data_IF_927468589386
#
_entry.id   IF_927468589386
#
_cell.length_a   1.000
_cell.length_b   1.000
_cell.length_c   1.000
_cell.angle_alpha   90.00
_cell.angle_beta   90.00
_cell.angle_gamma   90.00
#
_symmetry.space_group_name_H-M   'P 1'
#
loop_
_entity.id
_entity.type
_entity.pdbx_description
1 polymer ?
#
# COMPACT_ATOMS: atom_id res chain seq x y z
N UNK A 1 -6.23 24.18 -27.98
CA UNK A 1 -6.13 25.93 -28.00
C UNK A 1 -5.55 26.43 -28.94
N UNK A 2 -5.34 27.27 -29.39
CA UNK A 2 -4.56 27.95 -30.54
C UNK A 2 -3.97 28.95 -30.08
N UNK A 3 -2.49 29.34 -30.21
CA UNK A 3 -1.98 30.87 -29.71
C UNK A 3 -2.32 32.20 -30.31
N UNK A 4 -2.74 32.88 -29.77
CA UNK A 4 -3.90 33.94 -30.68
C UNK A 4 -2.36 34.87 -31.38
N UNK A 5 -1.31 34.91 -30.63
CA UNK A 5 -0.30 35.77 -31.57
C UNK A 5 1.37 35.05 -31.37
N UNK A 6 2.32 35.18 -32.10
CA UNK A 6 3.25 34.69 -32.58
C UNK A 6 3.95 35.51 -31.06
N UNK A 7 4.87 35.12 -30.29
CA UNK A 7 5.87 35.21 -29.50
C UNK A 7 5.46 35.60 -28.23
N UNK A 8 4.38 35.41 -27.84
CA UNK A 8 3.40 35.22 -26.69
C UNK A 8 3.35 33.80 -26.50
N UNK A 9 3.69 33.70 -25.07
CA UNK A 9 3.61 32.73 -23.99
C UNK A 9 2.27 31.94 -24.02
N UNK A 10 1.63 31.45 -24.89
CA UNK A 10 -0.03 30.81 -24.88
C UNK A 10 0.02 29.55 -24.11
N UNK A 11 -0.76 29.88 -23.13
CA UNK A 11 -0.95 28.53 -21.94
C UNK A 11 -2.45 27.77 -22.69
N UNK A 12 -1.82 26.83 -23.24
CA UNK A 12 -2.53 25.68 -24.55
C UNK A 12 -3.26 24.46 -24.06
N UNK A 13 -3.01 24.86 -22.34
CA UNK A 13 -4.39 23.56 -21.55
C UNK A 13 -3.83 24.06 -20.22
N UNK A 14 -4.78 24.32 -19.35
CA UNK A 14 -4.56 23.80 -17.93
C UNK A 14 -5.95 22.76 -18.19
N UNK A 15 -5.79 21.55 -17.97
CA UNK A 15 -6.53 20.29 -17.34
C UNK A 15 -5.68 19.35 -16.42
N UNK A 16 -5.92 19.43 -14.95
CA UNK A 16 -5.15 18.87 -14.20
C UNK A 16 -5.72 17.23 -14.59
N UNK A 17 -4.97 16.84 -14.81
CA UNK A 17 -5.38 15.55 -14.94
C UNK A 17 -4.64 14.33 -13.93
N UNK A 18 -5.56 14.05 -13.28
CA UNK A 18 -5.63 13.20 -12.32
C UNK A 18 -5.20 11.96 -12.69
N UNK A 19 -3.90 11.09 -12.77
CA UNK A 19 -3.24 9.48 -13.01
C UNK A 19 -3.41 9.12 -11.80
N UNK A 20 -4.95 7.94 -12.28
CA UNK A 20 -5.30 7.39 -10.96
C UNK A 20 -4.90 5.37 -11.50
N UNK A 21 -3.98 5.16 -12.70
CA UNK A 21 -3.34 3.67 -12.75
C UNK A 21 -2.35 3.79 -13.52
N UNK A 22 -1.40 2.92 -13.38
CA UNK A 22 -0.25 2.47 -14.02
C UNK A 22 -0.47 2.51 -15.23
N UNK A 23 0.54 3.90 -16.23
CA UNK A 23 0.31 3.34 -17.78
C UNK A 23 1.21 4.50 -18.33
N UNK A 24 1.43 4.98 -19.64
CA UNK A 24 1.92 6.01 -20.32
C UNK A 24 1.13 7.07 -20.81
N UNK A 25 1.82 8.27 -20.96
CA UNK A 25 1.07 9.44 -21.41
C UNK A 25 2.00 9.84 -22.06
N UNK A 26 0.85 9.87 -23.59
CA UNK A 26 1.57 10.67 -24.66
C UNK A 26 1.19 12.40 -24.75
N UNK A 27 2.52 12.99 -24.50
CA UNK A 27 2.14 14.53 -24.96
C UNK A 27 2.93 14.71 -26.46
N UNK A 28 2.04 15.59 -27.31
CA UNK A 28 2.37 16.08 -28.69
C UNK A 28 1.97 16.98 -28.88
N UNK A 29 2.74 18.43 -29.30
CA UNK A 29 2.02 19.22 -29.86
C UNK A 29 2.07 18.87 -31.52
N UNK A 30 0.95 19.69 -32.26
CA UNK A 30 0.46 19.60 -33.49
C UNK A 30 0.21 21.14 -34.21
N UNK A 31 0.88 21.58 -35.47
CA UNK A 31 0.86 22.43 -36.12
C UNK A 31 -0.25 22.27 -37.19
N UNK A 32 -1.55 22.50 -36.95
CA UNK A 32 -2.40 22.53 -38.07
C UNK A 32 -2.61 23.68 -39.02
N UNK A 33 -1.62 24.47 -39.23
CA UNK A 33 -1.53 25.71 -39.94
C UNK A 33 -0.98 25.34 -41.30
N UNK A 34 -1.05 26.76 -41.98
CA UNK A 34 -0.40 26.65 -43.43
C UNK A 34 1.07 27.21 -43.44
N UNK A 35 1.32 27.54 -42.23
CA UNK A 35 2.85 28.41 -41.86
C UNK A 35 3.59 27.61 -41.21
N UNK A 36 5.08 27.39 -41.19
CA UNK A 36 5.78 26.71 -39.80
C UNK A 36 5.56 27.42 -38.67
N UNK A 37 5.45 26.47 -37.96
CA UNK A 37 5.41 27.32 -36.26
C UNK A 37 6.50 26.36 -35.34
N UNK A 38 7.61 27.05 -34.55
CA UNK A 38 8.36 26.57 -34.07
C UNK A 38 7.54 26.36 -32.68
N UNK A 39 7.97 25.27 -32.11
CA UNK A 39 7.43 24.64 -30.80
C UNK A 39 8.79 24.92 -29.42
N UNK A 40 9.17 26.09 -28.94
CA UNK A 40 10.17 26.37 -28.11
C UNK A 40 9.49 26.48 -26.84
N UNK A 41 10.21 25.76 -25.86
CA UNK A 41 9.91 25.79 -24.30
C UNK A 41 8.66 25.40 -23.80
N UNK A 42 8.46 23.84 -24.55
CA UNK A 42 8.05 22.42 -23.85
C UNK A 42 8.21 22.11 -22.90
N UNK A 43 7.17 22.44 -21.65
CA UNK A 43 7.62 22.02 -20.26
C UNK A 43 6.79 20.93 -19.62
N UNK A 44 6.91 20.06 -19.45
CA UNK A 44 5.76 18.79 -19.22
C UNK A 44 6.41 18.80 -17.43
N UNK A 45 5.47 19.21 -16.64
CA UNK A 45 5.56 19.15 -15.33
C UNK A 45 4.70 18.04 -14.68
N UNK A 46 5.32 16.90 -13.42
CA UNK A 46 4.69 15.80 -13.42
C UNK A 46 5.00 15.85 -11.73
N UNK A 47 4.25 15.95 -10.95
CA UNK A 47 4.07 15.93 -9.87
C UNK A 47 3.30 14.65 -8.94
N UNK A 48 4.33 13.86 -9.12
CA UNK A 48 3.96 12.61 -7.91
C UNK A 48 3.39 12.85 -6.49
N UNK A 49 2.32 12.00 -6.26
CA UNK A 49 2.14 12.01 -4.93
C UNK A 49 3.37 11.22 -4.05
N UNK A 50 3.82 12.00 -3.09
CA UNK A 50 4.63 11.60 -2.22
C UNK A 50 4.45 9.78 -1.11
N UNK A 51 5.35 8.98 -1.88
CA UNK A 51 4.83 7.91 -1.24
C UNK A 51 4.80 7.95 0.37
N UNK A 52 3.75 7.97 0.92
CA UNK A 52 3.54 8.04 2.48
C UNK A 52 4.42 6.27 2.85
N UNK A 53 4.19 5.25 2.70
CA UNK A 53 4.12 3.88 3.52
C UNK A 53 4.23 2.92 2.28
N UNK A 54 5.40 1.92 2.40
CA UNK A 54 5.33 0.65 1.62
C UNK A 54 5.51 -0.76 2.73
N UNK A 55 4.82 -1.75 2.60
CA UNK A 55 5.15 -2.55 3.59
C UNK A 55 5.40 -3.83 3.08
N UNK A 56 6.33 -4.50 3.09
CA UNK A 56 6.41 -6.21 2.68
C UNK A 56 6.45 -7.39 3.80
N UNK A 57 5.80 -8.60 3.66
CA UNK A 57 5.52 -9.38 4.84
C UNK A 57 5.65 -10.55 3.87
N UNK A 58 6.07 -11.24 4.76
CA UNK A 58 6.47 -12.84 4.84
C UNK A 58 5.39 -13.31 4.81
N UNK A 59 4.59 -14.73 4.52
CA UNK A 59 3.52 -15.62 4.59
C UNK A 59 3.08 -14.93 6.04
N UNK A 60 3.48 -15.47 7.03
CA UNK A 60 3.31 -15.37 8.44
C UNK A 60 3.18 -14.17 9.06
N UNK A 61 3.02 -12.89 8.26
CA UNK A 61 2.84 -11.64 8.73
C UNK A 61 4.68 -10.87 9.36
N UNK A 62 5.34 -11.45 9.59
CA UNK A 62 6.95 -10.77 9.35
C UNK A 62 7.20 -10.06 8.68
N UNK A 63 7.42 -8.58 9.09
CA UNK A 63 7.92 -7.15 8.16
C UNK A 63 9.46 -8.06 7.55
N UNK A 64 9.55 -7.75 6.18
CA UNK A 64 10.56 -8.20 5.31
C UNK A 64 11.69 -7.11 5.75
N UNK A 65 11.08 -5.76 6.07
CA UNK A 65 12.31 -4.41 6.21
C UNK A 65 11.40 -3.44 7.32
N UNK A 66 12.07 -3.34 7.95
CA UNK A 66 11.72 -2.50 9.15
C UNK A 66 10.39 -1.10 8.40
N UNK A 67 9.58 -0.80 9.12
CA UNK A 67 8.66 -0.30 8.67
C UNK A 67 8.84 1.46 8.14
N UNK A 68 8.45 2.00 7.13
CA UNK A 68 8.54 3.04 6.69
C UNK A 68 7.12 3.57 7.41
N UNK A 69 7.24 4.73 8.18
CA UNK A 69 5.69 5.47 8.90
C UNK A 69 5.05 5.01 9.54
N UNK A 70 4.44 5.74 10.55
CA UNK A 70 3.55 5.82 11.55
C UNK A 70 2.62 5.04 11.97
N UNK A 71 1.73 4.45 10.69
CA UNK A 71 0.51 3.59 10.76
C UNK A 71 1.02 2.49 11.45
N UNK A 72 -0.01 2.30 12.49
CA UNK A 72 -0.05 1.14 13.79
C UNK A 72 -0.43 0.07 13.13
N UNK A 73 -1.41 0.16 12.19
CA UNK A 73 -2.19 -1.08 11.65
C UNK A 73 -1.25 -1.65 10.18
N UNK A 74 -1.21 -2.83 10.41
CA UNK A 74 -0.04 -3.40 9.48
C UNK A 74 -0.73 -4.54 9.11
N UNK A 75 -0.42 -5.93 8.98
CA UNK A 75 -0.58 -7.13 8.86
C UNK A 75 -1.90 -7.51 9.28
N UNK A 76 -2.60 -8.36 8.20
CA UNK A 76 -3.87 -8.41 8.49
C UNK A 76 -5.08 -7.49 8.83
N UNK A 77 -4.34 -6.18 8.89
CA UNK A 77 -5.57 -4.79 9.35
C UNK A 77 -5.56 -4.69 10.93
N UNK A 78 -4.22 -5.50 11.53
CA UNK A 78 -4.05 -5.63 12.79
C UNK A 78 -3.17 -4.61 13.34
N UNK A 79 -3.30 -4.23 14.85
CA UNK A 79 -2.57 -2.75 15.30
C UNK A 79 -0.83 -3.93 15.72
N UNK A 80 -0.10 -3.99 15.30
CA UNK A 80 1.34 -3.71 15.86
C UNK A 80 1.63 -3.02 17.77
N UNK A 81 2.09 -4.20 18.06
CA UNK A 81 2.28 -3.71 19.68
C UNK A 81 3.92 -3.36 19.79
N UNK A 82 4.69 -2.56 20.06
CA UNK A 82 6.14 -2.30 19.54
C UNK A 82 6.47 -1.96 21.23
N UNK A 83 5.76 -1.69 22.37
CA UNK A 83 6.21 -1.53 23.90
C UNK A 83 7.08 -2.07 24.43
N UNK A 84 6.92 -3.15 24.05
CA UNK A 84 7.96 -4.33 24.93
C UNK A 84 9.16 -4.88 24.17
N UNK A 85 9.50 -4.13 22.44
CA UNK A 85 10.35 -4.89 21.87
C UNK A 85 9.47 -6.40 20.95
N UNK A 86 8.51 -6.84 21.32
CA UNK A 86 7.98 -7.98 21.01
C UNK A 86 7.25 -7.98 19.78
N UNK A 87 7.11 -6.12 19.07
CA UNK A 87 6.43 -6.49 17.64
C UNK A 87 5.02 -7.33 17.15
N UNK A 88 4.63 -7.46 18.48
CA UNK A 88 3.15 -8.52 18.22
C UNK A 88 2.14 -7.76 17.91
N UNK A 89 0.75 -8.49 17.00
CA UNK A 89 0.01 -7.89 16.54
C UNK A 89 -1.30 -8.21 17.24
N UNK A 90 -2.45 -7.71 17.57
CA UNK A 90 -3.30 -7.20 18.23
C UNK A 90 -4.33 -7.88 17.65
N UNK A 91 -4.94 -9.08 17.94
CA UNK A 91 -5.83 -10.03 17.15
C UNK A 91 -7.25 -9.60 17.77
N UNK A 92 -7.79 -9.01 19.05
CA UNK A 92 -8.59 -8.81 20.01
C UNK A 92 -8.38 -9.81 21.72
N UNK A 93 -8.82 -10.98 20.91
CA UNK A 93 -8.75 -12.35 21.73
C UNK A 93 -7.47 -12.54 22.18
N UNK A 94 -5.85 -12.18 21.44
CA UNK A 94 -5.03 -12.57 21.70
C UNK A 94 -3.83 -11.78 20.95
N UNK A 95 -2.24 -12.07 21.22
CA UNK A 95 -1.07 -11.24 20.17
C UNK A 95 -1.07 -12.00 19.86
N UNK A 96 -0.71 -12.04 18.54
CA UNK A 96 -0.37 -12.78 17.37
C UNK A 96 1.84 -12.59 17.71
N UNK A 97 2.70 -13.34 17.35
CA UNK A 97 3.90 -13.48 17.52
C UNK A 97 4.55 -13.98 15.77
N UNK A 98 4.25 -12.53 15.09
CA UNK A 98 5.07 -13.14 13.60
C UNK A 98 6.30 -13.62 13.39
N UNK A 99 7.05 -13.36 14.18
CA UNK A 99 8.25 -13.98 14.31
C UNK A 99 8.72 -15.29 14.52
N UNK A 100 7.93 -16.31 15.25
CA UNK A 100 7.34 -17.63 15.04
C UNK A 100 5.88 -18.28 14.36
N UNK A 101 5.09 -17.58 14.03
CA UNK A 101 4.16 -17.67 13.23
C UNK A 101 3.23 -18.48 14.41
N UNK A 102 2.75 -17.92 15.43
CA UNK A 102 2.12 -18.50 16.73
C UNK A 102 1.99 -17.22 17.41
N UNK A 103 0.12 -17.63 17.93
CA UNK A 103 -0.37 -16.53 18.85
C UNK A 103 0.26 -16.89 20.51
N UNK A 104 0.96 -16.08 21.45
CA UNK A 104 1.72 -15.99 22.83
C UNK A 104 0.62 -16.48 23.67
N UNK A 105 -0.88 -16.79 23.30
CA UNK A 105 -1.49 -17.20 24.30
C UNK A 105 -2.45 -18.34 24.01
N UNK A 106 -3.40 -19.68 25.05
CA UNK A 106 -3.68 -20.60 24.47
C UNK A 106 -5.33 -20.18 23.49
N UNK A 107 -5.68 -20.57 22.62
CA UNK A 107 -7.48 -20.29 22.22
C UNK A 107 -8.08 -20.36 23.06
N UNK A 108 -9.06 -19.54 23.09
CA UNK A 108 -10.15 -19.78 24.21
C UNK A 108 -11.35 -20.78 24.02
N UNK A 109 -11.23 -20.80 22.11
CA UNK A 109 -12.21 -22.28 21.61
C UNK A 109 -10.93 -23.62 21.23
N UNK A 110 -10.08 -23.83 22.53
CA UNK A 110 -9.46 -24.40 21.86
C UNK A 110 -9.66 -25.93 21.82
N UNK A 111 -10.99 -26.48 23.07
CA UNK A 111 -11.96 -27.18 23.04
C UNK A 111 -12.99 -27.77 22.04
N UNK A 112 -12.70 -26.56 21.37
CA UNK A 112 -13.64 -26.96 19.96
C UNK A 112 -12.89 -27.82 18.92
N UNK A 113 -11.46 -27.79 19.01
CA UNK A 113 -10.76 -27.90 17.82
C UNK A 113 -9.48 -28.87 18.08
N UNK A 114 -9.81 -29.97 18.68
CA UNK A 114 -8.87 -30.77 19.38
C UNK A 114 -7.89 -31.05 18.41
N UNK A 115 -8.14 -30.94 17.14
CA UNK A 115 -7.07 -31.74 16.23
C UNK A 115 -6.22 -30.78 15.52
N UNK A 116 -5.83 -29.31 16.42
CA UNK A 116 -5.25 -28.15 16.21
C UNK A 116 -4.75 -27.82 17.15
N UNK A 117 -3.28 -27.22 17.38
CA UNK A 117 -2.80 -26.49 18.00
C UNK A 117 -3.06 -25.59 18.89
N UNK A 118 -3.57 -25.24 19.93
CA UNK A 118 -4.14 -24.21 20.49
C UNK A 118 -3.24 -22.73 20.46
N UNK A 119 -2.20 -22.73 20.00
CA UNK A 119 -1.20 -21.50 19.66
C UNK A 119 -1.17 -21.40 18.06
N UNK A 120 -2.12 -22.32 17.01
CA UNK A 120 -1.54 -22.33 15.73
C UNK A 120 -2.64 -20.78 14.74
N UNK A 121 -1.81 -20.27 14.03
CA UNK A 121 -2.22 -19.09 13.52
C UNK A 121 -2.70 -19.78 11.86
N UNK A 122 -3.99 -18.97 11.81
CA UNK A 122 -4.88 -19.52 10.29
C UNK A 122 -4.54 -20.49 9.54
N UNK A 123 -4.79 -21.67 10.45
CA UNK A 123 -4.45 -22.94 10.64
C UNK A 123 -3.22 -23.69 9.46
N UNK A 124 -1.98 -23.00 9.85
CA UNK A 124 -1.00 -23.09 9.66
C UNK A 124 -0.92 -22.58 7.95
N UNK A 125 -2.01 -22.11 7.38
CA UNK A 125 -1.92 -21.62 6.22
C UNK A 125 -2.54 -19.73 6.00
N UNK A 126 -2.01 -19.08 6.47
CA UNK A 126 -2.11 -17.79 6.42
C UNK A 126 -2.06 -16.83 4.99
N UNK A 127 -1.93 -17.77 4.00
CA UNK A 127 -2.24 -17.13 2.60
C UNK A 127 -3.40 -17.62 2.62
N UNK A 128 -3.90 -18.33 2.66
CA UNK A 128 -5.11 -18.79 2.20
C UNK A 128 -6.41 -18.65 3.76
N UNK A 129 -6.24 -18.88 5.26
CA UNK A 129 -6.94 -18.30 6.26
C UNK A 129 -6.74 -16.75 6.61
N UNK A 130 -7.46 -16.44 7.26
CA UNK A 130 -7.87 -15.02 8.06
C UNK A 130 -8.70 -15.20 9.38
N UNK A 131 -7.91 -15.15 10.23
CA UNK A 131 -8.20 -14.98 12.07
C UNK A 131 -8.84 -13.55 12.24
N UNK A 132 -10.00 -13.53 12.40
CA UNK A 132 -10.38 -11.98 12.82
C UNK A 132 -10.54 -11.40 13.49
N UNK A 133 -10.71 -12.17 14.67
CA UNK A 133 -10.62 -11.58 16.14
C UNK A 133 -9.44 -12.36 17.12
N UNK A 134 -8.83 -13.28 16.36
CA UNK A 134 -8.10 -14.72 17.46
C UNK A 134 -8.52 -15.44 17.99
N UNK A 135 -9.79 -16.02 17.67
CA UNK A 135 -10.36 -16.55 18.73
C UNK A 135 -10.61 -18.15 17.87
N UNK A 136 -10.10 -18.34 15.95
CA UNK A 136 -10.69 -19.69 15.63
C UNK A 136 -9.21 -19.72 14.20
N UNK A 137 -8.28 -20.01 14.15
CA UNK A 137 -6.97 -20.11 13.35
C UNK A 137 -7.93 -21.17 12.00
#
# INVERSE_FOLDING_TARGET
MQAEHPNVIGELAITELKIRKKGYLYVYVNNSSVKPVFFDNLIISHTSSKLLEENNYYPFGMLWKAPIGDNKYKYSGKEIQTELDLFTQDYGARYYDPAIGRFGTVDPLAHKMPAWSPYSFCNNNPIRYIDPDGRAP
#
